data_IF_448728525902
#
_entry.id   IF_448728525902
#
_cell.length_a   1.000
_cell.length_b   1.000
_cell.length_c   1.000
_cell.angle_alpha   90.00
_cell.angle_beta   90.00
_cell.angle_gamma   90.00
#
_symmetry.space_group_name_H-M   'P 1'
#
loop_
_entity.id
_entity.type
_entity.pdbx_description
1 polymer ?
#
# COMPACT_ATOMS: atom_id res chain seq x y z
N UNK A 1 1.18 14.79 0.69
CA UNK A 1 0.68 14.17 1.44
C UNK A 1 1.62 14.33 3.03
N UNK A 2 0.65 14.65 4.02
CA UNK A 2 1.03 14.36 5.30
C UNK A 2 2.11 13.14 6.00
N UNK A 3 3.02 13.74 6.65
CA UNK A 3 4.25 12.61 6.97
C UNK A 3 3.05 11.17 7.52
N UNK A 4 3.92 10.00 7.21
CA UNK A 4 2.59 8.93 7.71
C UNK A 4 3.26 7.31 7.10
N UNK A 5 3.67 6.59 8.28
CA UNK A 5 4.39 5.16 8.14
C UNK A 5 2.56 4.65 7.90
N UNK A 6 2.74 3.59 6.73
CA UNK A 6 1.46 2.94 6.79
C UNK A 6 1.43 1.81 7.70
N UNK A 7 0.62 0.49 7.70
CA UNK A 7 -0.08 -0.37 8.02
C UNK A 7 1.05 -1.41 7.73
N UNK A 8 1.79 -1.11 6.39
CA UNK A 8 2.78 -1.70 5.69
C UNK A 8 4.26 -2.12 6.51
N UNK A 9 4.43 -1.14 7.02
CA UNK A 9 5.62 -0.29 7.44
C UNK A 9 6.33 0.85 6.38
N UNK A 10 5.99 0.77 5.55
CA UNK A 10 6.67 1.51 4.54
C UNK A 10 5.90 3.24 4.91
N UNK A 11 7.17 4.27 4.47
CA UNK A 11 6.90 5.95 4.29
C UNK A 11 5.83 6.08 2.89
N UNK A 12 4.30 6.09 3.51
CA UNK A 12 3.30 5.93 2.65
C UNK A 12 3.38 7.25 1.93
N UNK A 13 3.58 8.31 2.80
CA UNK A 13 3.55 9.97 2.19
C UNK A 13 4.47 10.00 1.27
N UNK A 14 5.53 9.40 0.82
CA UNK A 14 6.88 9.21 -0.24
C UNK A 14 6.37 8.31 -1.11
N UNK A 15 4.65 7.27 -0.84
CA UNK A 15 4.85 6.51 -1.85
C UNK A 15 4.64 7.18 -3.36
N UNK A 16 5.58 6.90 -4.44
CA UNK A 16 5.06 7.49 -5.32
C UNK A 16 3.54 6.56 -6.29
N UNK A 17 3.11 6.10 -5.85
CA UNK A 17 1.90 5.23 -6.59
C UNK A 17 0.69 6.02 -5.78
N UNK A 18 0.97 6.67 -5.01
CA UNK A 18 0.15 7.82 -4.24
C UNK A 18 0.35 8.80 -5.00
N UNK A 19 0.93 9.65 -5.66
CA UNK A 19 0.96 10.76 -6.28
C UNK A 19 -0.16 10.93 -7.24
N UNK A 20 -1.12 12.36 -7.12
CA UNK A 20 -1.57 12.54 -7.81
C UNK A 20 -1.04 13.07 -9.10
N UNK A 21 -0.01 13.45 -9.23
CA UNK A 21 0.81 13.60 -10.73
C UNK A 21 1.00 12.48 -11.88
N UNK A 22 0.77 12.01 -12.78
CA UNK A 22 1.23 10.87 -13.66
C UNK A 22 2.67 10.92 -13.81
N UNK A 23 3.84 11.74 -14.22
CA UNK A 23 4.78 11.81 -14.32
C UNK A 23 5.64 11.44 -13.36
N UNK A 24 4.99 11.77 -11.81
CA UNK A 24 5.95 10.70 -10.77
C UNK A 24 5.69 9.26 -10.93
N UNK A 25 4.61 8.59 -10.95
CA UNK A 25 3.99 7.68 -11.34
C UNK A 25 4.60 6.97 -12.75
N UNK A 26 4.81 7.71 -13.65
CA UNK A 26 5.60 7.41 -14.71
C UNK A 26 6.88 6.74 -13.95
N UNK A 27 8.05 7.92 -13.74
CA UNK A 27 9.14 7.36 -13.20
C UNK A 27 9.22 6.02 -12.40
N UNK A 28 8.10 5.54 -11.72
CA UNK A 28 7.48 4.79 -10.77
C UNK A 28 7.91 3.48 -11.73
N UNK A 29 7.18 3.25 -12.79
CA UNK A 29 6.61 2.57 -13.85
C UNK A 29 8.18 1.76 -14.52
N UNK A 30 8.94 3.25 -14.88
CA UNK A 30 9.64 3.06 -15.78
C UNK A 30 11.01 2.71 -15.28
N UNK A 31 11.33 2.66 -13.59
CA UNK A 31 11.86 2.33 -12.44
C UNK A 31 11.42 0.71 -12.04
N UNK A 32 10.53 0.31 -12.52
CA UNK A 32 9.87 -1.02 -11.97
C UNK A 32 10.10 -2.07 -13.23
N UNK A 33 10.30 -1.48 -14.29
CA UNK A 33 10.54 -1.78 -15.85
C UNK A 33 11.86 -2.16 -16.12
N UNK A 34 12.82 -1.14 -15.38
CA UNK A 34 14.05 -1.56 -15.61
C UNK A 34 15.06 -2.61 -14.47
N UNK A 35 14.65 -2.19 -13.25
CA UNK A 35 14.92 -3.03 -12.63
C UNK A 35 15.01 -4.07 -11.77
N UNK A 36 13.53 -4.14 -12.37
CA UNK A 36 12.63 -5.65 -11.80
C UNK A 36 12.07 -6.20 -13.12
N UNK A 37 12.00 -5.94 -14.41
CA UNK A 37 11.21 -6.11 -15.51
C UNK A 37 9.69 -6.52 -15.23
N UNK A 38 9.36 -5.69 -14.94
CA UNK A 38 7.90 -5.64 -14.72
C UNK A 38 7.16 -5.04 -15.95
N UNK A 39 6.74 -5.91 -16.79
CA UNK A 39 5.80 -5.08 -17.94
C UNK A 39 4.54 -4.60 -17.72
N UNK A 40 3.56 -5.33 -16.83
CA UNK A 40 2.47 -5.18 -17.19
C UNK A 40 1.88 -3.98 -16.01
N UNK A 41 3.14 -3.21 -15.13
CA UNK A 41 2.68 -2.01 -14.76
C UNK A 41 2.00 -0.58 -15.52
N UNK A 42 1.39 0.32 -15.52
CA UNK A 42 1.16 1.64 -16.07
C UNK A 42 1.03 2.29 -15.25
N UNK A 43 1.12 3.56 -15.62
CA UNK A 43 0.89 4.90 -15.16
C UNK A 43 -0.56 5.06 -14.24
N UNK A 44 -1.80 4.33 -14.97
CA UNK A 44 -2.98 4.00 -14.94
C UNK A 44 -3.40 3.36 -13.86
N UNK A 45 -2.80 2.18 -14.08
CA UNK A 45 -3.13 0.92 -12.94
C UNK A 45 -1.92 0.84 -11.59
N UNK A 46 -0.96 1.76 -11.95
CA UNK A 46 0.00 1.56 -10.59
C UNK A 46 -0.31 3.00 -9.37
N UNK A 47 -1.67 2.93 -9.01
CA UNK A 47 -2.52 3.34 -7.94
C UNK A 47 -2.52 2.77 -6.37
N UNK A 48 -2.07 3.65 -5.10
CA UNK A 48 -2.31 3.24 -3.77
C UNK A 48 -2.98 3.49 -3.24
N UNK A 49 -4.41 3.08 -2.73
CA UNK A 49 -5.23 3.59 -2.19
C UNK A 49 -4.93 3.10 0.01
N UNK A 50 -3.32 2.90 -0.01
CA UNK A 50 -2.82 1.87 1.11
C UNK A 50 -3.55 0.62 1.52
N UNK A 51 -3.28 -0.35 2.45
CA UNK A 51 -3.07 -1.28 2.82
C UNK A 51 -4.65 -2.00 3.55
N UNK A 52 -4.84 -1.14 3.50
CA UNK A 52 -5.85 -1.70 4.44
C UNK A 52 -7.54 -1.27 3.25
N UNK A 53 -7.28 -0.25 2.33
CA UNK A 53 -7.96 0.05 1.32
C UNK A 53 -8.22 -1.41 0.52
N UNK A 54 -10.11 -2.02 0.26
CA UNK A 54 -10.15 -2.59 -1.01
C UNK A 54 -9.88 -1.81 -2.41
N UNK A 55 -9.64 -0.98 -2.21
CA UNK A 55 -9.65 -0.10 -3.76
C UNK A 55 -8.33 -0.39 -4.27
N UNK A 56 -7.19 0.53 -4.99
CA UNK A 56 -6.17 0.20 -5.92
C UNK A 56 -5.20 0.22 -5.12
N UNK A 57 -3.77 -1.45 -5.49
CA UNK A 57 -3.27 -1.40 -5.18
C UNK A 57 -2.14 -1.25 -6.02
N UNK A 58 -1.10 -0.68 -5.82
CA UNK A 58 -0.08 -0.41 -6.54
C UNK A 58 0.80 -2.11 -7.02
N UNK A 59 0.86 -2.83 -6.73
CA UNK A 59 1.45 -3.80 -6.79
C UNK A 59 0.50 -5.38 -6.15
N UNK A 60 -0.13 -5.90 -6.88
CA UNK A 60 -1.32 -7.15 -7.00
C UNK A 60 -0.28 -8.29 -6.38
N UNK A 61 0.87 -8.10 -6.34
CA UNK A 61 1.70 -9.16 -5.87
C UNK A 61 2.60 -9.06 -4.52
N UNK A 62 1.99 -7.60 -3.81
CA UNK A 62 2.37 -6.95 -2.70
C UNK A 62 2.61 -8.09 -1.60
N UNK A 63 3.37 -8.78 -0.98
CA UNK A 63 3.82 -10.01 -0.05
C UNK A 63 3.20 -9.27 1.56
N UNK A 64 4.07 -7.85 1.30
CA UNK A 64 3.58 -7.46 3.02
C UNK A 64 2.28 -6.62 3.25
N UNK A 65 1.33 -6.62 1.91
CA UNK A 65 -0.58 -6.67 2.29
C UNK A 65 -1.28 -7.57 3.21
N UNK A 66 -1.10 -8.84 2.90
CA UNK A 66 -1.61 -9.92 3.27
C UNK A 66 -1.32 -9.61 4.87
N UNK A 67 -0.15 -9.29 5.92
CA UNK A 67 0.50 -9.05 6.94
C UNK A 67 -0.19 -7.78 8.05
N UNK A 68 -0.16 -6.77 6.63
CA UNK A 68 -0.92 -5.11 7.48
C UNK A 68 -2.37 -5.86 7.75
N UNK A 69 -2.90 -6.33 6.75
CA UNK A 69 -4.73 -6.37 6.85
C UNK A 69 -4.56 -7.90 8.31
N UNK A 70 -3.78 -8.50 8.63
CA UNK A 70 -3.89 -9.60 9.62
C UNK A 70 -3.03 -8.98 10.64
N UNK A 71 -2.39 -7.97 10.75
CA UNK A 71 -2.12 -6.88 12.27
C UNK A 71 -3.27 -5.93 12.51
N UNK A 72 -3.77 -5.79 11.81
CA UNK A 72 -5.07 -4.74 12.46
C UNK A 72 -6.25 -5.39 12.85
N UNK A 73 -6.29 -6.78 12.19
CA UNK A 73 -7.12 -7.72 12.74
C UNK A 73 -7.03 -8.24 14.29
N UNK A 74 -5.40 -8.55 14.34
CA UNK A 74 -5.06 -8.78 15.71
C UNK A 74 -5.50 -7.72 16.40
N UNK A 75 -5.16 -6.72 16.29
CA UNK A 75 -5.42 -5.24 17.21
C UNK A 75 -6.84 -5.21 17.78
N UNK A 76 -7.95 -4.91 16.48
CA UNK A 76 -9.08 -5.06 16.41
C UNK A 76 -9.37 -6.31 17.29
N UNK A 77 -9.13 -7.58 16.72
CA UNK A 77 -9.79 -8.46 18.04
C UNK A 77 -9.22 -8.53 19.45
N UNK A 78 -8.03 -7.96 19.67
CA UNK A 78 -7.85 -7.99 20.82
C UNK A 78 -8.75 -6.75 21.49
N UNK A 79 -8.84 -5.69 21.03
CA UNK A 79 -9.73 -5.18 21.77
C UNK A 79 -10.97 -4.95 21.69
N UNK A 80 -11.67 -6.06 20.81
CA UNK A 80 -13.38 -6.88 21.01
C UNK A 80 -13.22 -7.29 22.16
N UNK A 81 -11.84 -8.30 22.45
CA UNK A 81 -12.22 -9.14 23.56
C UNK A 81 -11.73 -8.47 24.63
N UNK A 82 -10.97 -7.24 24.75
CA UNK A 82 -10.84 -6.40 25.69
C UNK A 82 -12.22 -5.54 26.49
N UNK A 83 -13.08 -5.60 25.20
CA UNK A 83 -14.51 -5.07 25.48
C UNK A 83 -15.53 -5.61 25.82
N UNK A 84 -15.54 -7.12 25.96
CA UNK A 84 -16.36 -8.45 26.39
C UNK A 84 -16.19 -8.79 27.39
N UNK A 85 -15.34 -8.70 28.02
CA UNK A 85 -15.16 -8.68 29.38
C UNK A 85 -15.10 -7.89 30.67
N UNK A 86 -15.75 -6.98 29.71
CA UNK A 86 -16.68 -5.67 30.79
C UNK A 86 -18.00 -5.63 30.53
#
# INVERSE_FOLDING_TARGET
MEEMIGYCGYNCHLHAARSKDPNTRQKLVDGWRKYFGHENYTVENVQCDGCLSDGRIADKMCKTRPYAKKKVWRIVHSAMNFLAIK
#
